data_IF_145321635168
#
_entry.id   IF_145321635168
#
_cell.length_a   1.000
_cell.length_b   1.000
_cell.length_c   1.000
_cell.angle_alpha   90.00
_cell.angle_beta   90.00
_cell.angle_gamma   90.00
#
_symmetry.space_group_name_H-M   'P 1'
#
loop_
_entity.id
_entity.type
_entity.pdbx_description
1 polymer ?
#
# COMPACT_ATOMS: atom_id res chain seq x y z
N UNK A 1 -8.50 -17.68 12.45
CA UNK A 1 -9.06 -19.27 11.45
C UNK A 1 -8.30 -19.33 10.36
N UNK A 2 -8.14 -18.28 9.81
CA UNK A 2 -7.32 -18.72 7.92
C UNK A 2 -5.96 -18.38 8.14
N UNK A 3 -5.59 -17.46 8.66
CA UNK A 3 -4.14 -17.08 9.17
C UNK A 3 -3.39 -17.93 10.06
N UNK A 4 -4.23 -19.31 10.98
CA UNK A 4 -3.72 -19.70 11.68
C UNK A 4 -3.64 -21.46 11.10
N UNK A 5 -4.20 -21.19 10.06
CA UNK A 5 -4.22 -22.48 9.37
C UNK A 5 -5.44 -23.76 9.76
N UNK A 6 -6.36 -22.95 9.69
CA UNK A 6 -7.50 -24.36 10.65
C UNK A 6 -8.36 -24.25 9.74
N UNK A 7 -8.70 -23.52 8.74
CA UNK A 7 -9.57 -23.37 8.04
C UNK A 7 -9.09 -24.27 6.23
N UNK A 8 -10.10 -25.71 6.20
CA UNK A 8 -9.63 -26.05 4.95
C UNK A 8 -9.54 -25.36 3.44
N UNK A 9 -8.76 -26.06 2.57
CA UNK A 9 -8.72 -25.17 1.44
C UNK A 9 -8.85 -26.07 0.27
N UNK A 10 -10.27 -27.05 0.59
CA UNK A 10 -10.84 -27.49 -0.64
C UNK A 10 -11.64 -26.77 -1.55
N UNK A 11 -11.79 -25.89 -0.96
CA UNK A 11 -12.93 -24.62 -1.75
C UNK A 11 -12.45 -23.21 -2.32
N UNK A 12 -13.10 -22.17 -2.74
CA UNK A 12 -12.97 -20.66 -3.16
C UNK A 12 -13.51 -20.61 -1.86
N UNK A 13 -12.71 -18.98 -1.59
CA UNK A 13 -13.02 -18.58 -0.29
C UNK A 13 -13.28 -16.96 -0.33
N UNK A 14 -14.18 -16.65 0.24
CA UNK A 14 -14.73 -15.01 0.50
C UNK A 14 -14.66 -14.79 1.83
N UNK A 15 -13.89 -13.87 2.38
CA UNK A 15 -13.66 -13.40 3.67
C UNK A 15 -15.19 -12.02 3.72
N UNK A 16 -15.68 -11.65 4.46
CA UNK A 16 -16.52 -10.59 4.53
C UNK A 16 -16.54 -10.41 6.60
N UNK A 17 -15.43 -9.36 6.68
CA UNK A 17 -15.56 -8.79 7.95
C UNK A 17 -16.70 -8.01 8.01
N UNK A 18 -17.34 -8.32 9.86
CA UNK A 18 -18.29 -7.83 10.22
C UNK A 18 -18.04 -6.08 10.40
N UNK A 19 -18.30 -5.56 9.35
CA UNK A 19 -17.54 -3.80 9.72
C UNK A 19 -18.76 -3.26 8.78
N UNK A 20 -19.55 -1.65 9.06
CA UNK A 20 -20.24 -1.36 8.48
C UNK A 20 -19.67 -0.60 6.79
N UNK A 21 -18.38 -0.28 7.06
CA UNK A 21 -17.77 0.58 5.85
C UNK A 21 -16.35 -0.04 5.28
N UNK A 22 -15.79 0.18 5.80
CA UNK A 22 -14.07 -0.02 5.25
C UNK A 22 -13.32 -0.67 6.96
N UNK A 23 -12.38 -1.41 6.89
CA UNK A 23 -11.48 -2.30 8.01
C UNK A 23 -11.34 -1.03 9.12
N UNK A 24 -10.31 0.07 8.57
CA UNK A 24 -9.96 0.96 9.58
C UNK A 24 -9.74 2.27 9.15
N UNK A 25 -9.95 2.65 7.97
CA UNK A 25 -10.52 3.87 7.05
C UNK A 25 -11.13 4.68 7.73
N UNK A 26 -12.21 4.63 7.83
CA UNK A 26 -14.09 5.49 7.83
C UNK A 26 -14.15 4.97 8.72
N UNK A 27 -13.46 4.26 10.14
CA UNK A 27 -13.64 4.46 11.31
C UNK A 27 -13.94 5.42 12.05
N UNK A 28 -15.29 5.82 12.66
CA UNK A 28 -15.56 6.86 13.58
C UNK A 28 -15.20 7.36 14.94
N UNK A 29 -14.73 8.54 15.04
CA UNK A 29 -14.40 8.57 16.71
C UNK A 29 -15.58 8.64 17.18
N UNK A 30 -16.23 9.08 17.18
CA UNK A 30 -17.75 8.98 18.14
C UNK A 30 -18.00 7.26 18.61
N UNK A 31 -17.95 6.88 17.44
CA UNK A 31 -18.22 4.82 17.87
C UNK A 31 -16.65 3.87 18.09
N UNK A 32 -15.61 4.09 17.99
CA UNK A 32 -14.66 3.25 18.82
C UNK A 32 -13.75 4.31 19.66
N UNK A 33 -13.63 5.78 19.73
CA UNK A 33 -13.07 6.16 20.67
C UNK A 33 -11.97 6.80 20.58
N UNK A 34 -11.04 7.90 21.39
CA UNK A 34 -10.03 8.19 21.44
C UNK A 34 -8.93 7.34 21.96
N UNK A 35 -7.33 7.36 20.78
CA UNK A 35 -6.31 6.06 21.15
C UNK A 35 -5.47 7.50 20.84
N UNK A 36 -4.45 8.18 21.63
CA UNK A 36 -3.76 8.87 21.37
C UNK A 36 -2.09 8.31 20.85
N UNK A 37 -2.52 6.80 20.63
CA UNK A 37 -1.15 6.12 20.65
C UNK A 37 -1.51 5.52 18.99
N UNK A 38 -2.15 6.06 18.34
CA UNK A 38 -2.62 6.16 16.75
C UNK A 38 -2.15 7.29 16.41
N UNK A 39 -1.71 7.63 15.01
CA UNK A 39 -1.47 8.60 14.38
C UNK A 39 -2.65 9.99 14.36
N UNK A 40 -3.79 9.33 13.65
CA UNK A 40 -4.68 10.41 13.71
C UNK A 40 -5.74 10.25 14.84
N UNK A 41 -5.01 9.63 15.83
CA UNK A 41 -5.60 10.41 17.77
C UNK A 41 -6.90 9.05 17.67
N UNK A 42 -7.50 8.51 17.09
CA UNK A 42 -8.62 7.30 16.93
C UNK A 42 -8.13 6.10 16.78
N UNK A 43 -9.01 5.74 17.63
CA UNK A 43 -8.82 3.64 18.50
C UNK A 43 -9.31 2.93 17.21
N UNK A 44 -8.53 1.87 16.92
CA UNK A 44 -8.88 0.92 15.88
C UNK A 44 -9.79 0.07 16.00
N UNK A 45 -10.67 -0.62 15.00
CA UNK A 45 -11.62 -1.53 14.94
C UNK A 45 -10.90 -2.39 15.38
N UNK A 46 -11.20 -3.52 16.83
CA UNK A 46 -10.75 -4.80 17.46
C UNK A 46 -11.28 -5.79 16.74
N UNK A 47 -12.34 -5.59 16.09
CA UNK A 47 -13.03 -6.83 15.46
C UNK A 47 -12.46 -7.02 13.77
N UNK A 48 -12.00 -6.78 13.32
CA UNK A 48 -11.33 -6.53 11.81
C UNK A 48 -9.66 -6.85 11.49
N UNK A 49 -10.00 -7.77 11.04
CA UNK A 49 -8.07 -8.27 10.53
C UNK A 49 -7.11 -6.69 10.30
N UNK A 50 -6.10 -6.64 10.55
CA UNK A 50 -5.41 -6.09 9.97
C UNK A 50 -4.73 -6.64 8.27
N UNK A 51 -4.16 -5.74 7.65
CA UNK A 51 -3.59 -6.13 6.32
C UNK A 51 -2.69 -7.43 6.01
N UNK A 52 -1.85 -7.40 6.94
CA UNK A 52 -0.64 -8.38 7.34
C UNK A 52 -1.31 -9.63 7.75
N UNK A 53 -2.41 -9.81 8.67
CA UNK A 53 -3.32 -10.60 8.98
C UNK A 53 -3.85 -11.27 7.99
N UNK A 54 -4.45 -10.66 7.06
CA UNK A 54 -5.13 -11.09 5.80
C UNK A 54 -4.36 -11.96 4.73
N UNK A 55 -3.04 -11.25 4.61
CA UNK A 55 -2.54 -11.41 3.83
C UNK A 55 -1.53 -13.20 4.76
N UNK A 56 -1.17 -13.03 5.51
CA UNK A 56 -0.62 -14.00 6.26
C UNK A 56 -1.49 -15.55 5.72
N UNK A 57 -2.89 -14.98 6.28
CA UNK A 57 -4.18 -16.13 5.87
C UNK A 57 -4.32 -16.68 3.94
N UNK A 58 -4.26 -15.74 3.11
CA UNK A 58 -3.98 -15.96 1.94
C UNK A 58 -3.08 -16.50 1.34
N UNK A 59 -1.98 -17.04 2.21
CA UNK A 59 -0.50 -17.18 1.52
C UNK A 59 -0.67 -18.34 2.31
N UNK A 60 -1.40 -18.94 3.44
CA UNK A 60 -1.09 -20.33 4.14
C UNK A 60 -2.33 -20.80 3.57
N UNK A 61 -3.39 -20.34 3.07
CA UNK A 61 -4.58 -20.76 2.09
C UNK A 61 -4.42 -21.39 0.69
N UNK A 62 -3.76 -20.13 0.08
CA UNK A 62 -3.22 -20.51 -1.37
C UNK A 62 -2.26 -21.49 -1.70
N UNK A 63 -1.07 -21.57 -0.58
CA UNK A 63 -0.48 -22.73 -0.31
C UNK A 63 -0.86 -24.08 -0.40
N UNK A 64 -2.06 -24.22 0.62
CA UNK A 64 -2.43 -25.57 0.81
C UNK A 64 -3.15 -26.37 -0.11
N UNK A 65 -3.75 -24.83 -1.28
CA UNK A 65 -4.72 -25.51 -2.21
C UNK A 65 -3.94 -25.86 -3.58
N UNK A 66 -2.67 -25.73 -3.64
CA UNK A 66 -1.45 -26.20 -5.12
C UNK A 66 0.01 -26.31 -4.64
N UNK A 67 0.37 -27.79 -5.17
CA UNK A 67 1.67 -27.96 -5.09
C UNK A 67 2.48 -26.75 -6.18
N UNK A 68 1.37 -26.60 -7.30
CA UNK A 68 2.38 -26.11 -8.14
C UNK A 68 3.03 -24.42 -8.36
N UNK A 69 2.30 -23.94 -6.48
CA UNK A 69 2.91 -22.46 -6.73
C UNK A 69 1.36 -21.67 -6.54
N UNK A 70 1.44 -20.44 -6.05
CA UNK A 70 0.54 -19.36 -6.39
C UNK A 70 0.41 -18.06 -6.82
N UNK A 71 -0.22 -17.40 -7.18
CA UNK A 71 -0.31 -16.25 -7.24
C UNK A 71 -1.16 -15.16 -6.12
N UNK A 72 -0.56 -14.47 -6.01
CA UNK A 72 -1.46 -13.39 -5.06
C UNK A 72 -1.10 -12.22 -4.83
N UNK A 73 -2.21 -11.00 -5.47
CA UNK A 73 -2.50 -9.86 -5.17
C UNK A 73 -3.02 -9.38 -3.62
N UNK A 74 -2.07 -8.12 -3.02
CA UNK A 74 -2.64 -7.55 -1.74
C UNK A 74 -2.74 -6.51 -1.82
N UNK A 75 -3.75 -5.52 -1.80
CA UNK A 75 -3.78 -4.09 -2.11
C UNK A 75 -4.10 -3.56 -0.58
N UNK A 76 -3.18 -2.08 -0.65
CA UNK A 76 -3.53 -1.19 0.40
C UNK A 76 -4.20 -0.28 -0.03
N UNK A 77 -5.66 -0.48 -0.41
CA UNK A 77 -6.32 0.40 -1.12
C UNK A 77 -7.06 1.82 -0.38
N UNK A 78 -6.61 1.67 1.29
CA UNK A 78 -7.26 2.80 2.11
C UNK A 78 -6.25 3.98 2.06
N UNK A 79 -4.76 3.69 1.33
CA UNK A 79 -4.11 4.83 1.32
C UNK A 79 -4.59 6.00 0.62
N UNK A 80 -5.18 5.54 -0.53
CA UNK A 80 -5.59 6.39 -1.71
C UNK A 80 -6.90 6.94 -0.70
N UNK A 81 -7.74 6.62 -0.14
CA UNK A 81 -8.80 7.26 0.41
C UNK A 81 -8.23 8.13 1.09
N UNK A 82 -7.40 7.61 2.24
CA UNK A 82 -6.57 9.15 3.14
C UNK A 82 -5.79 9.70 2.61
N UNK A 83 -5.31 9.86 1.12
CA UNK A 83 -5.09 11.07 0.89
C UNK A 83 -5.64 11.85 -0.05
N UNK A 84 -6.23 11.57 -0.47
CA UNK A 84 -7.76 12.34 -1.33
C UNK A 84 -7.95 13.70 0.02
N UNK A 85 -8.52 14.69 -0.80
CA UNK A 85 -9.61 15.49 0.21
C UNK A 85 -11.11 15.03 0.15
N UNK A 86 -11.77 15.07 1.36
CA UNK A 86 -13.03 14.42 1.24
C UNK A 86 -13.96 15.96 1.88
N UNK A 87 -14.19 16.65 0.61
CA UNK A 87 -15.46 17.54 0.64
C UNK A 87 -16.98 17.13 0.70
N UNK A 88 -17.51 17.40 1.35
CA UNK A 88 -18.95 17.02 2.22
C UNK A 88 -19.75 17.05 0.74
N UNK A 89 -20.84 16.03 0.38
CA UNK A 89 -21.67 15.93 -0.03
C UNK A 89 -21.01 15.18 -1.65
N UNK A 90 -19.81 15.06 -2.19
CA UNK A 90 -19.24 14.30 -2.82
C UNK A 90 -19.78 12.95 -2.98
N UNK A 91 -19.38 12.47 -4.11
CA UNK A 91 -19.34 10.92 -4.43
C UNK A 91 -18.58 10.23 -3.63
N UNK A 92 -17.80 10.70 -3.31
CA UNK A 92 -15.88 10.14 -2.78
C UNK A 92 -16.16 10.38 -1.33
N UNK A 93 -16.97 10.83 -0.31
CA UNK A 93 -16.78 10.81 0.92
C UNK A 93 -16.92 9.71 1.56
N UNK A 94 -15.70 9.48 2.49
CA UNK A 94 -15.32 8.25 3.36
C UNK A 94 -14.77 8.94 4.78
N UNK A 95 -15.79 8.79 5.49
CA UNK A 95 -15.87 9.37 6.70
C UNK A 95 -16.00 10.47 7.26
N UNK A 96 -15.03 11.40 7.44
CA UNK A 96 -15.42 12.69 7.99
C UNK A 96 -15.30 13.44 7.03
N UNK A 97 -15.90 14.42 6.66
CA UNK A 97 -15.58 15.86 5.74
C UNK A 97 -14.60 16.59 6.29
N UNK A 98 -13.28 16.78 5.24
CA UNK A 98 -12.66 17.63 5.88
C UNK A 98 -11.84 18.14 3.98
N UNK A 99 -11.39 19.19 4.07
CA UNK A 99 -11.05 20.06 3.19
C UNK A 99 -9.50 19.71 2.63
N UNK A 100 -8.72 18.72 3.81
CA UNK A 100 -7.44 18.25 3.60
C UNK A 100 -7.51 16.61 3.52
N UNK A 101 -6.48 16.48 3.09
CA UNK A 101 -5.93 14.55 3.52
C UNK A 101 -5.90 14.42 4.67
N UNK A 102 -6.56 12.66 5.08
CA UNK A 102 -6.28 12.20 6.13
C UNK A 102 -4.91 12.11 7.08
N UNK A 103 -3.96 12.64 6.98
CA UNK A 103 -2.87 12.39 7.29
C UNK A 103 -2.71 11.31 8.45
N UNK A 104 -2.99 10.88 9.36
CA UNK A 104 -3.12 10.01 10.58
C UNK A 104 -3.51 8.76 10.09
N UNK A 105 -4.68 8.46 9.10
CA UNK A 105 -4.69 8.00 8.57
C UNK A 105 -4.14 7.43 7.24
N UNK A 106 -3.54 7.86 6.50
CA UNK A 106 -2.59 7.78 5.29
C UNK A 106 -1.28 7.40 5.71
N UNK A 107 -1.05 7.51 7.50
CA UNK A 107 0.66 6.95 8.17
C UNK A 107 -0.12 5.68 8.43
N UNK A 108 -1.24 6.09 9.27
CA UNK A 108 -1.48 4.23 9.81
C UNK A 108 -1.88 3.09 8.55
N UNK A 109 -2.60 3.56 7.04
CA UNK A 109 -2.80 2.52 6.27
C UNK A 109 -1.55 1.71 5.95
N UNK A 110 -0.68 2.92 5.46
CA UNK A 110 0.62 2.99 4.73
C UNK A 110 1.30 1.77 5.81
N UNK A 111 1.51 2.30 7.44
CA UNK A 111 2.22 1.45 7.91
C UNK A 111 1.76 -0.20 7.91
N UNK A 112 0.58 -0.33 7.94
CA UNK A 112 -0.53 -1.51 7.57
C UNK A 112 0.21 -2.33 6.39
N UNK A 113 0.23 -1.31 5.22
CA UNK A 113 0.78 -1.64 4.22
C UNK A 113 2.35 -2.46 3.85
N UNK A 114 3.37 -1.78 4.40
CA UNK A 114 4.70 -1.99 5.13
C UNK A 114 5.03 -3.20 6.07
N UNK A 115 3.84 -3.47 6.78
CA UNK A 115 3.56 -4.96 7.28
C UNK A 115 3.17 -5.90 6.82
N UNK A 116 2.19 -5.50 5.75
CA UNK A 116 1.75 -6.68 4.76
C UNK A 116 2.69 -7.18 3.91
N UNK A 117 3.56 -6.04 3.70
CA UNK A 117 5.23 -6.49 2.56
C UNK A 117 6.10 -7.34 3.46
N UNK A 118 5.83 -7.27 4.77
CA UNK A 118 7.11 -7.52 5.90
C UNK A 118 6.55 -8.96 6.30
N UNK A 119 5.12 -9.30 6.19
CA UNK A 119 4.76 -10.61 6.07
C UNK A 119 4.77 -11.88 5.30
N UNK A 120 5.19 -10.55 3.92
CA UNK A 120 4.93 -11.34 2.37
C UNK A 120 7.06 -11.58 2.10
N UNK A 121 7.46 -11.13 3.12
CA UNK A 121 8.68 -11.27 2.89
C UNK A 121 9.50 -12.46 3.87
N UNK A 122 8.75 -12.28 5.09
CA UNK A 122 8.74 -13.72 5.92
C UNK A 122 8.27 -14.93 5.26
N UNK A 123 7.37 -14.45 4.74
CA UNK A 123 6.99 -15.96 4.18
C UNK A 123 8.14 -16.20 2.71
N UNK A 124 8.71 -15.54 2.35
CA UNK A 124 9.57 -15.67 1.02
C UNK A 124 10.89 -16.28 1.86
N UNK A 125 11.33 -16.21 2.73
CA UNK A 125 12.14 -16.51 3.09
C UNK A 125 12.17 -17.85 3.97
N UNK A 126 10.61 -18.52 4.40
CA UNK A 126 10.57 -19.64 4.73
C UNK A 126 9.99 -20.99 3.61
N UNK A 127 9.75 -20.07 2.57
CA UNK A 127 8.90 -20.91 1.46
C UNK A 127 9.99 -20.70 0.16
N UNK A 128 11.18 -21.40 -0.05
CA UNK A 128 11.92 -21.64 -0.57
C UNK A 128 12.90 -20.14 -1.12
N UNK A 129 12.94 -19.12 -0.42
CA UNK A 129 13.77 -18.06 -0.95
C UNK A 129 13.24 -16.86 -2.12
N UNK A 130 14.14 -16.32 -2.22
CA UNK A 130 14.18 -15.12 -3.60
C UNK A 130 14.44 -15.65 -5.15
N UNK A 131 14.80 -17.10 -4.94
CA UNK A 131 15.15 -17.86 -5.97
C UNK A 131 14.15 -18.54 -6.83
N UNK A 132 12.68 -18.75 -5.89
CA UNK A 132 11.64 -19.30 -5.79
C UNK A 132 10.60 -18.34 -5.60
N UNK A 133 10.80 -17.55 -5.90
CA UNK A 133 9.45 -15.99 -5.49
C UNK A 133 9.82 -15.04 -5.66
N UNK A 134 8.81 -14.36 -6.76
CA UNK A 134 8.78 -12.82 -7.08
C UNK A 134 8.20 -11.61 -6.02
N UNK A 135 8.80 -11.23 -5.65
CA UNK A 135 7.71 -9.86 -4.80
C UNK A 135 7.64 -8.71 -5.77
N UNK A 136 6.40 -7.83 -6.36
CA UNK A 136 6.52 -6.93 -6.53
C UNK A 136 5.72 -6.03 -5.99
N UNK A 137 5.92 -4.91 -5.81
CA UNK A 137 5.23 -3.49 -4.74
C UNK A 137 5.27 -2.50 -6.12
N UNK A 138 4.12 -1.85 -6.00
CA UNK A 138 3.74 -0.83 -7.03
C UNK A 138 2.63 -0.06 -6.62
N UNK A 139 2.46 0.88 -6.49
CA UNK A 139 1.12 1.92 -6.77
C UNK A 139 0.54 1.90 -8.24
N UNK A 140 -0.83 1.69 -8.29
CA UNK A 140 -1.40 1.53 -9.77
C UNK A 140 -1.78 3.36 -9.91
N UNK A 141 -1.56 4.60 -8.86
CA UNK A 141 -1.31 5.67 -9.75
C UNK A 141 -0.67 6.30 -8.58
N UNK A 142 -0.73 7.74 -8.67
CA UNK A 142 0.08 8.64 -7.39
C UNK A 142 -1.37 9.80 -7.13
N UNK A 143 -1.20 10.38 -5.76
CA UNK A 143 -1.80 11.28 -5.31
C UNK A 143 -1.39 12.47 -5.12
N UNK A 144 -0.34 12.84 -5.86
CA UNK A 144 0.62 13.53 -5.18
C UNK A 144 1.64 12.75 -3.74
N UNK A 145 3.24 12.82 -4.37
CA UNK A 145 4.05 12.16 -2.91
C UNK A 145 3.74 13.52 -1.62
N UNK A 146 3.73 12.62 -1.01
CA UNK A 146 3.81 13.69 0.56
C UNK A 146 5.38 14.42 0.62
N UNK A 147 4.95 15.55 0.57
CA UNK A 147 5.99 16.79 0.68
C UNK A 147 6.15 17.49 1.91
N UNK A 148 7.20 18.57 2.23
CA UNK A 148 7.29 19.43 3.22
C UNK A 148 5.76 20.44 3.53
N UNK A 149 5.52 20.74 4.75
CA UNK A 149 4.45 21.45 4.98
C UNK A 149 4.45 22.92 4.02
N UNK A 150 4.92 23.84 3.44
CA UNK A 150 4.96 24.04 2.30
C UNK A 150 4.97 23.98 0.71
N UNK A 151 4.64 22.58 0.28
CA UNK A 151 4.75 21.87 -0.70
C UNK A 151 4.15 22.64 -1.50
N UNK A 152 2.90 23.17 -1.31
CA UNK A 152 1.71 24.32 -2.22
C UNK A 152 3.01 25.75 -2.77
N UNK A 153 3.70 25.98 -2.72
CA UNK A 153 4.94 27.33 -2.60
C UNK A 153 6.53 26.20 -3.02
N UNK A 154 6.50 25.69 -2.77
CA UNK A 154 8.37 25.09 -2.66
C UNK A 154 7.79 23.33 -3.58
N UNK A 155 8.45 23.44 -4.91
CA UNK A 155 8.33 22.05 -5.40
C UNK A 155 9.22 20.91 -4.02
N UNK A 156 8.57 19.76 -4.35
CA UNK A 156 9.90 18.74 -3.33
C UNK A 156 10.13 19.02 -2.21
N UNK A 157 9.55 20.02 -1.45
CA UNK A 157 9.90 20.18 -0.23
C UNK A 157 9.95 18.89 1.08
N UNK A 158 11.26 18.95 1.26
CA UNK A 158 11.48 17.76 2.09
C UNK A 158 10.44 17.88 3.29
N UNK A 159 9.36 16.67 3.66
CA UNK A 159 8.89 16.28 4.78
C UNK A 159 9.86 16.87 6.41
N UNK A 160 9.04 17.20 7.15
CA UNK A 160 9.40 18.04 8.33
C UNK A 160 9.59 16.80 9.30
N UNK A 161 10.97 16.65 9.99
CA UNK A 161 10.88 15.89 11.31
C UNK A 161 10.48 16.79 12.27
N UNK A 162 9.42 16.47 12.95
CA UNK A 162 8.46 17.41 14.29
C UNK A 162 8.67 16.43 15.36
N UNK A 163 9.74 15.38 15.37
CA UNK A 163 10.47 14.55 16.68
C UNK A 163 9.37 13.42 17.06
N UNK A 164 9.93 12.39 17.72
CA UNK A 164 9.18 11.28 18.21
C UNK A 164 7.67 11.66 18.91
N UNK A 165 7.06 10.51 18.33
CA UNK A 165 5.66 10.49 18.74
C UNK A 165 4.94 11.99 18.16
N UNK A 166 5.41 12.54 17.25
CA UNK A 166 4.36 13.67 17.03
C UNK A 166 4.61 13.67 15.09
N UNK A 167 3.30 14.37 15.16
CA UNK A 167 2.77 14.15 13.51
C UNK A 167 3.85 15.01 12.85
N UNK A 168 4.33 14.47 11.70
CA UNK A 168 5.45 14.92 10.67
C UNK A 168 4.85 16.19 10.03
N UNK A 169 5.67 16.87 9.93
CA UNK A 169 5.10 18.28 8.80
C UNK A 169 5.07 18.14 7.43
N UNK A 170 3.58 17.62 7.22
CA UNK A 170 3.64 17.33 5.51
C UNK A 170 2.90 17.87 5.19
N UNK A 171 2.60 17.98 3.58
CA UNK A 171 1.80 18.37 2.88
C UNK A 171 1.52 17.88 1.59
N UNK A 172 0.87 17.97 0.31
CA UNK A 172 0.85 17.54 -1.04
C UNK A 172 0.84 18.72 -1.84
N UNK A 173 0.73 18.39 -2.99
CA UNK A 173 0.69 19.15 -3.97
C UNK A 173 -0.97 19.74 -4.16
N UNK A 174 -1.09 20.41 -4.58
CA UNK A 174 -2.97 20.57 -4.74
C UNK A 174 -3.69 20.14 -5.73
N UNK A 175 -3.57 18.81 -5.92
CA UNK A 175 -4.78 18.02 -6.44
C UNK A 175 -5.75 18.12 -5.85
N UNK A 176 -5.59 17.14 -4.33
CA UNK A 176 -6.63 16.76 -3.79
C UNK A 176 -7.26 15.58 -4.26
N UNK A 177 -6.15 14.89 -4.91
CA UNK A 177 -6.96 13.87 -5.90
C UNK A 177 -5.67 13.65 -6.73
N UNK A 178 -5.77 12.24 -7.25
CA UNK A 178 -4.62 11.64 -8.17
C UNK A 178 -3.88 12.21 -9.28
N UNK A 179 -2.43 12.27 -9.36
CA UNK A 179 -1.93 12.74 -10.42
C UNK A 179 -1.12 12.05 -11.17
N UNK A 180 -0.75 12.37 -12.43
CA UNK A 180 -0.22 11.81 -13.25
C UNK A 180 1.58 11.35 -13.20
N UNK A 181 1.82 11.53 -11.83
CA UNK A 181 3.92 11.63 -11.67
C UNK A 181 3.86 9.91 -11.68
N UNK A 182 5.06 9.97 -12.20
CA UNK A 182 5.62 8.56 -11.78
C UNK A 182 5.47 7.74 -10.46
N UNK A 183 5.44 7.06 -10.74
CA UNK A 183 4.84 6.08 -8.94
C UNK A 183 6.67 4.78 -8.86
N UNK A 184 6.67 4.33 -7.98
CA UNK A 184 7.87 3.90 -7.49
C UNK A 184 7.18 2.17 -7.85
N UNK A 185 8.61 1.38 -8.07
CA UNK A 185 8.32 0.16 -8.51
C UNK A 185 9.22 -0.50 -8.11
N UNK A 186 9.26 -1.44 -7.15
CA UNK A 186 10.17 -2.26 -6.55
C UNK A 186 9.99 -3.95 -6.78
N UNK A 187 11.22 -4.55 -7.41
CA UNK A 187 11.22 -5.83 -7.45
C UNK A 187 11.80 -6.64 -6.91
N UNK A 188 11.86 -8.05 -6.50
CA UNK A 188 12.98 -8.57 -5.91
C UNK A 188 12.75 -10.42 -5.97
N UNK A 189 13.50 -11.21 -6.68
CA UNK A 189 13.20 -12.16 -6.55
C UNK A 189 13.25 -12.63 -7.95
N UNK A 190 12.88 -14.34 -8.53
CA UNK A 190 12.89 -14.63 -10.14
C UNK A 190 11.97 -14.09 -10.17
N UNK A 191 12.81 -14.08 -11.67
CA UNK A 191 12.42 -12.57 -12.47
C UNK A 191 12.09 -11.19 -12.27
N UNK A 192 12.40 -10.84 -11.32
CA UNK A 192 12.68 -8.94 -11.44
C UNK A 192 13.36 -8.11 -12.29
N UNK A 193 14.68 -9.13 -13.11
CA UNK A 193 15.59 -8.65 -13.99
C UNK A 193 14.57 -8.24 -15.12
N UNK A 194 13.52 -9.00 -15.56
CA UNK A 194 12.52 -8.86 -16.99
C UNK A 194 11.35 -7.45 -16.69
N UNK A 195 11.80 -6.99 -15.42
CA UNK A 195 11.16 -5.82 -15.93
C UNK A 195 12.15 -4.65 -15.88
N UNK A 196 13.44 -4.81 -15.43
CA UNK A 196 14.59 -4.02 -15.98
C UNK A 196 14.38 -3.96 -17.55
N UNK A 197 14.19 -4.93 -18.11
CA UNK A 197 14.45 -5.53 -19.59
C UNK A 197 13.68 -4.31 -20.26
N UNK A 198 12.73 -3.71 -19.68
CA UNK A 198 10.94 -2.95 -20.18
C UNK A 198 11.44 -2.15 -19.95
N UNK A 199 12.41 -0.89 -19.53
CA UNK A 199 12.75 0.36 -19.54
C UNK A 199 12.70 1.20 -21.14
N UNK A 200 11.89 1.95 -20.72
CA UNK A 200 11.24 2.63 -21.78
C UNK A 200 12.16 4.02 -21.74
N UNK A 201 12.56 4.61 -20.85
CA UNK A 201 13.42 5.87 -20.71
C UNK A 201 13.86 6.05 -19.42
N UNK A 202 14.55 7.33 -18.87
CA UNK A 202 14.95 7.87 -18.04
C UNK A 202 14.00 9.63 -17.35
N UNK A 203 13.79 9.33 -16.43
CA UNK A 203 12.70 10.81 -15.97
C UNK A 203 13.90 11.36 -15.45
N UNK A 204 14.63 12.42 -15.43
CA UNK A 204 15.54 13.37 -15.03
C UNK A 204 15.24 13.96 -14.19
N UNK A 205 14.07 14.85 -14.00
CA UNK A 205 13.38 15.84 -12.65
C UNK A 205 13.13 14.17 -11.30
N UNK A 206 12.22 13.08 -11.80
CA UNK A 206 12.19 11.69 -10.77
C UNK A 206 13.31 11.51 -10.31
N UNK A 207 14.51 11.03 -11.00
CA UNK A 207 16.13 11.06 -10.43
C UNK A 207 16.60 12.30 -9.71
N UNK A 208 16.20 13.36 -10.09
CA UNK A 208 17.16 15.06 -9.39
C UNK A 208 16.14 14.53 -7.77
N UNK A 209 15.15 14.61 -7.97
CA UNK A 209 13.99 15.07 -6.67
C UNK A 209 13.33 14.02 -5.86
N UNK A 210 13.25 12.93 -6.50
CA UNK A 210 12.79 11.52 -5.85
C UNK A 210 13.68 10.98 -5.01
N UNK A 211 14.85 10.91 -6.30
CA UNK A 211 16.56 10.10 -5.97
C UNK A 211 16.05 8.15 -5.22
N UNK A 212 15.35 8.01 -6.30
CA UNK A 212 14.84 6.39 -5.13
C UNK A 212 15.35 5.52 -6.40
N UNK A 213 15.47 5.93 -7.43
CA UNK A 213 16.20 4.84 -8.73
C UNK A 213 17.07 6.37 -9.36
N UNK A 214 17.65 5.56 -10.36
CA UNK A 214 18.36 6.37 -11.63
C UNK A 214 17.93 7.33 -12.47
N UNK A 215 16.26 7.32 -11.92
CA UNK A 215 14.72 7.95 -13.38
C UNK A 215 14.69 6.95 -14.07
N UNK A 216 15.06 5.62 -14.46
CA UNK A 216 14.33 4.44 -15.31
C UNK A 216 12.83 4.81 -15.04
N UNK A 217 11.84 4.76 -16.13
CA UNK A 217 10.51 3.99 -15.75
C UNK A 217 10.55 3.13 -16.83
N UNK A 218 9.38 2.13 -16.61
CA UNK A 218 8.25 0.60 -17.53
C UNK A 218 7.48 1.82 -17.47
N UNK A 219 6.28 1.54 -18.49
CA UNK A 219 5.28 1.53 -18.78
C UNK A 219 4.43 0.25 -17.64
N UNK A 220 3.24 0.57 -16.61
CA UNK A 220 2.11 -0.06 -15.50
C UNK A 220 2.14 -1.76 -16.42
N UNK A 221 1.59 -1.68 -18.01
CA UNK A 221 1.09 -2.71 -18.27
C UNK A 221 2.24 -3.18 -18.58
N UNK A 222 3.87 -3.05 -18.12
CA UNK A 222 4.82 -3.79 -18.57
C UNK A 222 5.08 -4.90 -17.28
N UNK A 223 4.50 -4.65 -16.42
CA UNK A 223 4.26 -5.21 -15.25
C UNK A 223 3.63 -6.52 -15.20
N UNK A 224 2.16 -6.57 -15.64
CA UNK A 224 1.39 -8.16 -16.24
C UNK A 224 2.35 -8.34 -17.24
N UNK A 225 3.24 -7.97 -17.86
CA UNK A 225 3.84 -9.00 -19.07
C UNK A 225 5.11 -9.31 -18.47
N UNK A 226 5.88 -8.80 -17.46
CA UNK A 226 6.71 -9.26 -16.67
C UNK A 226 6.11 -10.67 -16.29
N UNK A 227 5.31 -10.38 -15.07
CA UNK A 227 4.77 -11.52 -14.33
C UNK A 227 4.67 -12.45 -15.38
N UNK A 228 3.58 -12.99 -16.29
CA UNK A 228 3.46 -13.27 -17.64
C UNK A 228 4.36 -14.30 -17.70
N UNK A 229 5.84 -13.61 -18.10
CA UNK A 229 7.26 -14.13 -18.52
C UNK A 229 7.72 -14.95 -17.77
N UNK A 230 7.56 -14.53 -16.23
CA UNK A 230 8.21 -15.12 -15.26
C UNK A 230 7.61 -16.38 -14.71
N UNK A 231 6.25 -16.44 -15.25
CA UNK A 231 5.21 -17.70 -14.90
C UNK A 231 5.82 -18.64 -15.71
N UNK A 232 6.48 -18.47 -17.16
CA UNK A 232 6.96 -19.58 -17.85
C UNK A 232 8.21 -20.09 -18.03
N UNK A 233 8.94 -19.95 -16.84
CA UNK A 233 10.02 -20.03 -16.39
C UNK A 233 10.26 -21.40 -16.12
#
# INVERSE_FOLDING_TARGET
ALADGRLPADRPLIGVPRVANTLQQARQLPVVGRDAATPSGVKKIDSVPDLATMTRGALRFLQQRSPKGLFLMVEGGATDWAAHTSACGTEWHYGACTDQPQYGRLIEETAEFNDAVSAVIAWIEQNGGWERNLLIVTTDHDNSMPMGPDAQKVAFEPVRNNGRGQMPGMSFRPTGNHSNGLVPLWAKGNGAELLGQRVRGVDAGYRQHVRWNDGSYIDNTDVAKAVQDALQR
#
